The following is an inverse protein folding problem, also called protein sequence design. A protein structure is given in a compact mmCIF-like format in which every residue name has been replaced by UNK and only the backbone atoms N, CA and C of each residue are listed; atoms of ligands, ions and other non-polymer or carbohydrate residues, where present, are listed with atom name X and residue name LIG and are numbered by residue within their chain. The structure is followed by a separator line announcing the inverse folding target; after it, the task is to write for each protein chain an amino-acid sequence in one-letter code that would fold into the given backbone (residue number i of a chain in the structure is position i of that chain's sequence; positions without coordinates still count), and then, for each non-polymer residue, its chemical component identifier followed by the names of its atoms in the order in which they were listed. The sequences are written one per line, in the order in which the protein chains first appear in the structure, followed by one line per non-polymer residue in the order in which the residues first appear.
data_IF_960696046405
#
_entry.id   IF_960696046405
#
_cell.length_a   1.000
_cell.length_b   1.000
_cell.length_c   1.000
_cell.angle_alpha   90.00
_cell.angle_beta   90.00
_cell.angle_gamma   90.00
#
_symmetry.space_group_name_H-M   'P 1'
#
loop_
_entity.id
_entity.type
_entity.pdbx_description
1 polymer ?
#
# COMPACT_ATOMS: atom_id res chain seq x y z
N UNK A 1 8.28 5.09 17.05
CA UNK A 1 7.05 5.47 16.26
C UNK A 1 7.86 5.52 14.57
N UNK A 2 6.66 4.76 13.58
CA UNK A 2 7.62 4.85 12.28
C UNK A 2 7.55 6.36 11.93
N UNK A 3 8.46 6.94 11.83
CA UNK A 3 8.46 8.26 10.92
C UNK A 3 8.35 8.30 9.17
N UNK A 4 8.75 9.31 8.82
CA UNK A 4 8.34 9.45 7.23
C UNK A 4 10.12 9.08 6.61
N UNK A 5 10.99 8.25 7.53
CA UNK A 5 11.79 8.14 6.63
C UNK A 5 12.15 6.13 6.63
N UNK A 6 11.02 6.33 7.57
CA UNK A 6 11.26 4.69 7.91
C UNK A 6 10.20 4.52 6.78
N UNK A 7 8.85 5.11 6.64
CA UNK A 7 8.25 4.80 5.47
C UNK A 7 8.64 5.19 4.21
N UNK A 8 9.59 5.96 3.49
CA UNK A 8 9.96 6.18 2.64
C UNK A 8 11.75 4.84 2.16
N UNK A 9 11.60 4.53 3.43
CA UNK A 9 12.85 3.27 3.13
C UNK A 9 12.19 1.78 2.92
N UNK A 10 10.67 2.06 4.00
CA UNK A 10 10.20 0.85 3.26
C UNK A 10 9.24 0.36 1.42
N UNK A 11 9.03 2.02 1.16
CA UNK A 11 8.95 1.84 -0.25
C UNK A 11 9.71 1.39 -1.13
N UNK A 12 11.10 1.46 -0.62
CA UNK A 12 12.26 0.81 -1.23
C UNK A 12 12.68 -0.55 -1.33
N UNK A 13 12.57 -0.93 -0.02
CA UNK A 13 12.65 -2.34 0.94
C UNK A 13 11.79 -3.15 -0.22
N UNK A 14 10.22 -3.07 -0.23
CA UNK A 14 9.50 -3.37 -0.77
C UNK A 14 10.01 -3.85 -2.04
N UNK A 15 9.71 -2.28 -3.18
CA UNK A 15 9.95 -2.50 -4.32
C UNK A 15 11.33 -3.18 -4.82
N UNK A 16 12.23 -3.19 -3.86
CA UNK A 16 13.38 -4.27 -4.46
C UNK A 16 13.10 -5.74 -4.25
N UNK A 17 12.28 -6.07 -2.83
CA UNK A 17 12.01 -7.49 -2.64
C UNK A 17 11.35 -7.78 -3.45
N UNK A 18 10.32 -7.22 -4.13
CA UNK A 18 9.02 -7.90 -4.41
C UNK A 18 8.20 -7.48 -5.66
N UNK A 19 9.03 -6.38 -5.94
CA UNK A 19 8.39 -5.65 -7.52
C UNK A 19 9.71 -5.28 -7.67
N UNK A 20 10.55 -6.15 -8.35
CA UNK A 20 12.53 -5.52 -8.79
C UNK A 20 11.88 -5.47 -10.19
N UNK A 21 10.68 -6.16 -10.77
CA UNK A 21 10.91 -6.34 -12.11
C UNK A 21 9.63 -5.31 -12.84
N UNK A 22 9.08 -4.62 -11.59
CA UNK A 22 8.42 -3.43 -11.83
C UNK A 22 9.00 -2.09 -12.46
N UNK A 23 9.08 -1.40 -13.21
CA UNK A 23 9.83 -0.28 -13.63
C UNK A 23 9.35 1.26 -12.92
N UNK A 24 9.97 2.22 -12.83
CA UNK A 24 9.81 3.30 -12.51
C UNK A 24 9.43 4.24 -13.59
N UNK A 25 8.23 3.80 -13.82
CA UNK A 25 8.09 4.61 -15.00
C UNK A 25 7.25 6.19 -14.88
N UNK A 26 7.24 6.38 -13.52
CA UNK A 26 6.86 7.40 -13.00
C UNK A 26 7.07 7.96 -11.64
N UNK A 27 8.09 8.59 -11.44
CA UNK A 27 8.46 8.88 -9.66
C UNK A 27 7.33 8.54 -8.56
N UNK A 28 7.46 7.73 -7.81
CA UNK A 28 6.71 8.06 -6.64
C UNK A 28 7.36 8.99 -5.47
N UNK A 29 6.47 9.26 -4.79
CA UNK A 29 6.56 9.92 -3.63
C UNK A 29 5.52 9.01 -2.47
N UNK A 30 5.73 8.95 -1.03
CA UNK A 30 5.16 8.01 -0.53
C UNK A 30 5.46 8.87 0.99
N UNK A 31 3.84 9.14 1.49
CA UNK A 31 3.75 10.13 2.47
C UNK A 31 2.80 9.56 3.36
N UNK A 32 2.74 9.79 4.59
CA UNK A 32 1.49 9.31 5.47
C UNK A 32 0.77 10.60 5.61
N UNK A 33 -0.72 10.37 5.48
CA UNK A 33 -1.95 11.41 5.35
C UNK A 33 -2.68 11.38 6.47
N UNK A 34 -3.75 12.09 6.27
CA UNK A 34 -4.93 12.13 7.25
C UNK A 34 -5.32 10.76 7.88
N UNK A 35 -6.04 10.54 8.95
CA UNK A 35 -6.40 9.02 8.88
C UNK A 35 -7.86 8.71 8.14
N UNK A 36 -8.23 7.41 8.02
CA UNK A 36 -9.12 7.29 7.58
C UNK A 36 -9.69 5.68 8.25
N UNK A 37 -10.69 5.65 8.79
CA UNK A 37 -11.72 4.59 9.46
C UNK A 37 -11.42 3.52 8.33
N UNK A 38 -11.87 3.37 7.61
CA UNK A 38 -11.90 2.54 6.13
C UNK A 38 -10.60 1.57 5.30
N UNK A 39 -9.91 2.80 4.82
CA UNK A 39 -8.69 3.53 4.02
C UNK A 39 -7.37 3.16 4.75
N UNK A 40 -6.46 2.32 4.24
CA UNK A 40 -5.15 2.10 4.62
C UNK A 40 -4.12 2.83 3.71
N UNK A 41 -4.69 2.89 2.60
CA UNK A 41 -3.74 4.03 2.29
C UNK A 41 -4.36 3.87 -0.12
N UNK A 42 -3.48 4.77 -0.31
CA UNK A 42 -4.45 5.06 -1.49
C UNK A 42 -3.18 5.98 -2.75
N UNK A 43 -3.44 5.41 -3.99
CA UNK A 43 -2.08 6.12 -4.97
C UNK A 43 -3.06 6.57 -5.71
N UNK A 44 -2.58 7.98 -6.54
CA UNK A 44 -2.99 8.45 -7.49
C UNK A 44 -1.60 9.03 -8.32
N UNK A 45 -2.09 9.40 -9.43
CA UNK A 45 -1.33 10.88 -9.81
C UNK A 45 -1.57 12.15 -9.64
N UNK A 46 -0.17 12.97 -9.52
CA UNK A 46 -0.38 13.77 -8.96
C UNK A 46 0.70 14.72 -9.83
N UNK A 47 0.63 16.21 -9.70
CA UNK A 47 1.62 17.70 -10.39
C UNK A 47 1.49 17.27 -11.74
N UNK A 48 0.16 17.38 -12.07
CA UNK A 48 -0.33 17.13 -13.92
C UNK A 48 0.31 15.72 -14.40
N UNK A 49 -0.35 15.03 -13.72
CA UNK A 49 0.43 13.57 -13.77
C UNK A 49 1.76 12.74 -14.29
N UNK A 50 2.37 14.05 -13.64
CA UNK A 50 4.01 13.61 -13.99
C UNK A 50 4.61 12.72 -12.76
N UNK A 51 3.82 12.70 -11.79
CA UNK A 51 4.43 12.13 -10.80
C UNK A 51 3.08 11.12 -9.55
N UNK A 52 3.40 10.07 -9.47
CA UNK A 52 2.31 8.99 -8.28
C UNK A 52 2.47 9.49 -6.97
N UNK A 53 1.70 9.53 -6.66
CA UNK A 53 1.31 9.47 -5.18
C UNK A 53 0.97 8.66 -4.74
N UNK A 54 1.60 8.05 -3.55
CA UNK A 54 1.04 6.43 -2.06
C UNK A 54 0.59 7.67 -1.05
N UNK A 55 -0.30 7.31 -0.51
CA UNK A 55 -0.81 8.37 0.65
C UNK A 55 -1.04 7.30 1.61
N UNK A 56 -0.26 7.28 2.77
CA UNK A 56 -0.64 5.75 3.55
C UNK A 56 -1.14 6.48 5.12
N UNK A 57 -1.93 5.70 5.69
CA UNK A 57 -3.60 6.05 6.94
C UNK A 57 -2.06 6.38 7.96
N UNK A 58 -2.17 7.93 8.51
CA UNK A 58 -1.03 7.89 9.48
C UNK A 58 -1.18 7.19 10.45
N UNK A 59 -2.29 6.12 11.12
CA UNK A 59 -2.65 5.34 11.72
C UNK A 59 -1.66 4.65 12.20
N UNK A 60 -0.97 4.05 10.78
CA UNK A 60 -0.14 2.92 10.87
C UNK A 60 1.36 3.05 11.26
N UNK A 61 1.24 4.13 12.08
CA UNK A 61 2.66 5.16 12.61
C UNK A 61 3.04 4.07 13.24
N UNK A 62 1.57 3.98 14.39
CA UNK A 62 1.67 3.49 15.43
C UNK A 62 1.86 1.90 15.77
N UNK A 63 3.24 1.63 16.79
CA UNK A 63 3.48 0.03 16.70
C UNK A 63 2.49 -0.82 17.20
N UNK A 64 1.40 -0.45 17.72
CA UNK A 64 0.27 -1.73 17.67
C UNK A 64 -0.35 -1.95 16.49
N UNK A 65 -0.01 -1.40 15.47
CA UNK A 65 -0.50 -1.65 13.89
C UNK A 65 0.56 -3.27 13.57
N UNK A 66 0.80 -4.22 13.54
CA UNK A 66 1.77 -4.80 12.56
C UNK A 66 2.10 -4.54 12.05
N UNK A 67 3.47 -4.84 11.64
CA UNK A 67 4.40 -4.68 10.58
C UNK A 67 3.92 -5.00 9.34
N UNK A 68 3.20 -6.43 9.99
CA UNK A 68 2.99 -7.38 8.08
C UNK A 68 1.91 -6.28 7.58
N UNK A 69 0.91 -5.81 8.05
CA UNK A 69 0.17 -5.03 7.22
C UNK A 69 0.49 -3.80 7.19
N UNK A 70 1.42 -3.04 7.70
CA UNK A 70 2.35 -2.00 6.42
C UNK A 70 2.82 -2.26 4.93
N UNK A 71 3.38 -3.67 5.42
CA UNK A 71 4.24 -3.90 4.37
C UNK A 71 3.16 -4.29 3.46
N UNK A 72 1.51 -5.16 3.76
CA UNK A 72 0.80 -5.47 2.60
C UNK A 72 -0.18 -3.91 2.32
N UNK A 73 -0.13 -3.22 2.92
CA UNK A 73 -0.62 -1.71 2.37
C UNK A 73 0.29 -1.08 1.26
N UNK A 74 1.63 -1.24 1.79
CA UNK A 74 2.52 -0.56 0.70
C UNK A 74 2.36 -1.40 -0.67
N UNK A 75 2.45 -3.12 -0.70
CA UNK A 75 2.42 -3.60 -1.39
C UNK A 75 1.23 -3.60 -2.39
N UNK A 76 0.21 -3.31 -1.87
CA UNK A 76 -1.18 -3.28 -2.07
C UNK A 76 -1.23 -2.01 -3.40
N UNK A 77 -0.37 -1.23 -2.82
CA UNK A 77 -0.06 0.16 -3.97
C UNK A 77 0.39 0.12 -5.36
N UNK A 78 1.81 -0.97 -5.04
CA UNK A 78 2.41 -0.95 -5.92
C UNK A 78 1.54 -2.18 -6.71
N UNK A 79 0.66 -3.21 -6.29
CA UNK A 79 0.38 -3.92 -7.56
C UNK A 79 -0.86 -3.13 -8.29
N UNK A 80 -1.30 -1.55 -7.48
CA UNK A 80 -1.90 -0.93 -8.68
C UNK A 80 -1.14 0.05 -9.53
N UNK A 81 -0.06 0.16 -9.24
CA UNK A 81 1.30 1.20 -9.69
C UNK A 81 1.32 0.02 -11.04
N UNK A 82 1.75 -1.35 -10.43
CA UNK A 82 1.88 -2.41 -11.91
C UNK A 82 1.03 -2.77 -12.77
N UNK A 83 -0.11 -1.86 -12.34
CA UNK A 83 -1.65 -2.80 -13.42
C UNK A 83 -1.58 -1.16 -13.57
N UNK A 84 -0.76 -0.04 -13.99
CA UNK A 84 -1.36 1.11 -14.59
C UNK A 84 -2.29 2.00 -13.51
N UNK A 85 -2.79 1.83 -12.37
CA UNK A 85 -3.59 2.68 -12.09
C UNK A 85 -2.37 3.25 -11.13
N UNK A 86 -2.81 4.61 -11.15
CA UNK A 86 -1.95 5.67 -10.32
C UNK A 86 -0.59 6.19 -10.90
N UNK A 87 -0.64 5.54 -12.49
CA UNK A 87 1.06 5.46 -13.03
C UNK A 87 1.01 5.55 -14.27
N UNK A 88 1.90 5.63 -15.13
CA UNK A 88 1.83 5.81 -16.58
C UNK A 88 2.51 3.96 -16.86
N UNK A 89 2.44 2.93 -15.98
CA UNK A 89 2.21 1.93 -16.71
C UNK A 89 0.76 1.61 -17.52
N UNK A 90 1.06 0.83 -18.51
CA UNK A 90 -0.46 0.49 -19.26
C UNK A 90 -1.17 -0.26 -18.47
N UNK A 91 -1.97 -0.06 -18.67
CA UNK A 91 -3.79 -0.35 -17.72
C UNK A 91 -3.91 -1.94 -18.40
N UNK A 92 -3.74 -2.30 -17.10
CA UNK A 92 -3.52 -4.10 -17.37
C UNK A 92 -4.87 -4.75 -17.13
N UNK A 93 -6.25 -3.77 -16.06
CA UNK A 93 -7.27 -4.38 -15.95
C UNK A 93 -7.82 -3.04 -16.06
N UNK A 94 -9.53 -3.24 -16.48
CA UNK A 94 -10.71 -2.61 -16.66
C UNK A 94 -10.85 -1.68 -15.48
N UNK A 95 -10.87 -2.56 -14.07
CA UNK A 95 -11.04 -1.93 -12.44
C UNK A 95 -9.66 -2.65 -11.77
N UNK A 96 -9.67 -1.82 -10.91
CA UNK A 96 -8.66 -1.80 -10.30
C UNK A 96 -8.61 -3.13 -9.14
N UNK A 97 -9.87 -3.43 -8.77
CA UNK A 97 -10.23 -4.58 -8.09
C UNK A 97 -10.89 -5.16 -8.45
N UNK A 98 -11.60 -5.66 -9.06
CA UNK A 98 -12.31 -6.46 -9.54
C UNK A 98 -11.91 -7.73 -9.98
N UNK A 99 -12.44 -9.00 -10.01
CA UNK A 99 -11.58 -10.24 -9.52
C UNK A 99 -10.81 -10.05 -9.14
N UNK A 100 -10.43 -9.73 -7.65
CA UNK A 100 -9.41 -10.04 -6.77
C UNK A 100 -7.87 -10.13 -7.60
N UNK A 101 -7.89 -8.96 -8.44
CA UNK A 101 -6.30 -8.72 -9.33
C UNK A 101 -5.39 -8.58 -8.76
N UNK A 102 -5.78 -7.55 -7.46
CA UNK A 102 -4.54 -6.99 -6.38
C UNK A 102 -3.68 -8.55 -5.71
N UNK A 103 -4.92 -9.26 -4.82
CA UNK A 103 -4.55 -10.38 -4.19
C UNK A 103 -4.19 -11.39 -5.06
N UNK A 104 -4.50 -11.72 -6.34
CA UNK A 104 -3.90 -12.51 -6.86
C UNK A 104 -2.16 -12.48 -7.41
N UNK A 105 -2.04 -10.51 -7.52
CA UNK A 105 -0.60 -10.33 -7.31
C UNK A 105 0.20 -10.36 -6.67
N UNK A 106 -0.19 -9.90 -5.37
CA UNK A 106 0.25 -10.24 -4.33
C UNK A 106 0.97 -11.33 -3.77
N UNK A 107 -0.50 -12.32 -4.36
CA UNK A 107 -0.06 -13.93 -4.02
C UNK A 107 1.05 -14.31 -4.97
N UNK A 108 0.96 -14.12 -5.89
CA UNK A 108 2.17 -14.67 -7.10
C UNK A 108 3.51 -14.00 -6.79
N UNK A 109 3.72 -12.78 -6.24
CA UNK A 109 4.63 -12.46 -5.89
C UNK A 109 5.31 -13.27 -4.38
N UNK A 110 4.76 -13.94 -3.90
CA UNK A 110 4.92 -14.67 -2.73
C UNK A 110 4.50 -14.22 -1.31
N UNK A 111 3.66 -13.01 -1.65
CA UNK A 111 3.08 -12.63 -0.30
C UNK A 111 1.74 -13.24 -0.02
N UNK A 112 1.51 -14.27 -0.31
CA UNK A 112 0.28 -14.90 0.47
C UNK A 112 -0.18 -15.08 1.44
N UNK A 113 1.12 -15.29 2.30
CA UNK A 113 0.64 -15.50 4.14
C UNK A 113 0.40 -14.45 4.56
N UNK A 114 1.36 -13.59 4.25
CA UNK A 114 1.13 -11.53 4.40
C UNK A 114 0.10 -11.44 4.10
N UNK A 115 -0.33 -11.83 3.40
CA UNK A 115 -1.82 -11.03 3.08
C UNK A 115 -3.15 -11.76 3.91
N UNK A 116 -3.11 -13.30 3.87
CA UNK A 116 -4.04 -13.65 4.94
C UNK A 116 -3.29 -12.68 6.44
N UNK A 117 -2.43 -12.68 6.93
CA UNK A 117 -2.51 -12.30 8.06
C UNK A 117 -2.96 -10.89 8.05
N UNK A 118 -2.79 -10.09 7.02
CA UNK A 118 -3.40 -8.57 7.03
C UNK A 118 -5.08 -8.76 6.69
N UNK A 119 -6.01 -9.37 6.15
CA UNK A 119 -7.43 -9.94 5.79
C UNK A 119 -7.72 -9.95 7.10
N UNK A 120 -7.20 -10.73 8.05
CA UNK A 120 -7.69 -11.17 9.03
C UNK A 120 -7.63 -10.15 10.09
N UNK A 121 -6.19 -9.48 10.44
CA UNK A 121 -5.94 -8.52 11.20
C UNK A 121 -6.80 -7.73 10.72
N UNK A 122 -6.89 -7.05 9.96
CA UNK A 122 -7.95 -5.64 9.18
C UNK A 122 -9.56 -6.32 10.03
N UNK A 123 -10.14 -7.60 9.60
CA UNK A 123 -11.17 -7.28 9.96
C UNK A 123 -11.57 -7.26 11.00
N UNK A 124 -10.37 -8.30 12.01
CA UNK A 124 -10.96 -8.73 13.28
C UNK A 124 -10.27 -7.42 14.50
N UNK A 125 -9.54 -7.06 13.64
CA UNK A 125 -8.59 -5.69 15.20
C UNK A 125 -8.66 -4.27 14.67
N UNK A 126 -8.64 -4.21 13.64
CA UNK A 126 -8.66 -2.53 12.49
C UNK A 126 -9.83 -1.58 13.16
N UNK A 127 -10.89 -2.12 13.47
CA UNK A 127 -12.32 -1.18 14.14
C UNK A 127 -11.78 -0.98 15.21
N UNK A 128 -11.55 -2.48 15.65
CA UNK A 128 -11.60 -1.67 17.62
C UNK A 128 -10.13 -0.94 18.21
N UNK A 129 -8.87 -1.01 16.88
CA UNK A 129 -8.45 -0.26 17.69
C UNK A 129 -8.15 1.18 16.99
N UNK A 130 -9.07 1.71 16.14
CA UNK A 130 -8.57 3.17 15.37
C UNK A 130 -9.17 3.90 16.55
N UNK A 131 -10.41 3.68 16.95
CA UNK A 131 -10.76 4.65 18.02
C UNK A 131 -9.35 4.93 19.25
N UNK A 132 -8.42 4.38 19.89
CA UNK A 132 -7.70 4.20 20.60
C UNK A 132 -6.53 5.03 19.98
N UNK A 133 -6.57 5.16 18.43
CA UNK A 133 -5.28 5.50 17.56
C UNK A 133 -5.82 6.63 17.65
N UNK A 134 -6.83 7.20 17.65
CA UNK A 134 -7.03 8.65 17.62
C UNK A 134 -7.41 9.36 18.83
N UNK A 135 -7.19 8.88 20.16
CA UNK A 135 -7.57 9.62 20.86
C UNK A 135 -6.40 10.58 21.28
#
# INVERSE_FOLDING_TARGET
MRDQAWLAGQLDHIWDTWFADVDHVTPVSIRYVRPWKRRLAVIYLTDGDRRSFIGVNRLLRDPRVPYTVCLVTIAHELAHYAHGFGSHHPRRYRHPHRGNVVQRELTRRGLGAELRFYTEWTNERWFDLVPELTE
#
